data_IF_814223662892
#
_entry.id   IF_814223662892
#
_cell.length_a   1.000
_cell.length_b   1.000
_cell.length_c   1.000
_cell.angle_alpha   90.00
_cell.angle_beta   90.00
_cell.angle_gamma   90.00
#
_symmetry.space_group_name_H-M   'P 1'
#
loop_
_entity.id
_entity.type
_entity.pdbx_description
1 polymer ?
#
# COMPACT_ATOMS: atom_id res chain seq x y z
N UNK A 1 -29.09 10.56 4.61
CA UNK A 1 -27.86 9.76 4.08
C UNK A 1 -26.50 10.32 5.17
N UNK A 2 -26.21 9.25 5.35
CA UNK A 2 -25.22 8.98 6.81
C UNK A 2 -23.60 9.60 5.62
N UNK A 3 -22.75 10.44 6.11
CA UNK A 3 -21.28 10.41 5.49
C UNK A 3 -20.49 9.13 5.69
N UNK A 4 -20.17 8.17 5.08
CA UNK A 4 -19.41 7.75 4.73
C UNK A 4 -17.94 7.74 4.96
N UNK A 5 -16.88 7.63 5.91
CA UNK A 5 -15.69 8.12 5.75
C UNK A 5 -14.85 6.46 5.51
N UNK A 6 -13.62 6.43 4.95
CA UNK A 6 -12.83 5.38 4.53
C UNK A 6 -11.61 5.57 3.96
N UNK A 7 -10.63 4.86 4.05
CA UNK A 7 -9.36 4.57 3.71
C UNK A 7 -9.03 3.99 1.83
N UNK A 8 -8.52 4.35 1.07
CA UNK A 8 -8.55 2.89 0.16
C UNK A 8 -7.11 3.52 0.06
N UNK A 9 -7.04 1.85 -0.01
CA UNK A 9 -5.04 1.45 0.38
C UNK A 9 -4.68 1.50 -1.21
N UNK A 10 -5.79 1.48 -2.42
CA UNK A 10 -5.39 1.72 -3.70
C UNK A 10 -4.65 2.97 -4.08
N UNK A 11 -5.28 3.85 -3.96
CA UNK A 11 -4.86 5.35 -3.91
C UNK A 11 -4.12 5.94 -2.35
N UNK A 12 -4.00 5.05 -1.35
CA UNK A 12 -3.34 5.42 -0.13
C UNK A 12 -4.03 6.83 0.09
N UNK A 13 -5.53 7.48 -0.07
CA UNK A 13 -6.53 8.19 0.29
C UNK A 13 -7.62 7.82 1.07
N UNK A 14 -7.68 9.12 1.81
CA UNK A 14 -9.16 8.73 2.70
C UNK A 14 -10.49 9.54 2.27
N UNK A 15 -11.34 9.41 1.73
CA UNK A 15 -12.74 9.37 1.19
C UNK A 15 -13.79 9.77 1.74
N UNK A 16 -13.85 11.02 2.45
CA UNK A 16 -15.47 11.72 2.58
C UNK A 16 -16.24 11.59 1.37
N UNK A 17 -17.83 10.67 1.71
CA UNK A 17 -18.92 10.37 1.09
C UNK A 17 -19.33 12.09 0.98
N UNK A 18 -19.18 12.76 1.31
CA UNK A 18 -19.56 14.18 1.11
C UNK A 18 -19.31 15.54 0.83
N UNK A 19 -17.74 14.74 -0.04
CA UNK A 19 -16.61 15.56 -0.41
C UNK A 19 -16.52 14.96 -2.35
N UNK A 20 -16.13 15.70 -2.85
CA UNK A 20 -15.77 14.75 -3.99
C UNK A 20 -13.99 14.49 -4.69
N UNK A 21 -13.69 15.38 -3.24
CA UNK A 21 -11.73 15.88 -3.47
C UNK A 21 -11.28 14.62 -2.11
N UNK A 22 -10.41 13.37 -2.68
CA UNK A 22 -9.51 12.82 -1.59
C UNK A 22 -8.51 13.63 -0.59
N UNK A 23 -8.43 13.49 0.43
CA UNK A 23 -7.71 13.78 1.72
C UNK A 23 -6.39 12.96 1.67
N UNK A 24 -5.34 13.26 2.47
CA UNK A 24 -4.13 12.09 2.83
C UNK A 24 -3.85 12.15 3.91
N UNK A 25 -4.00 10.78 4.10
CA UNK A 25 -3.90 10.26 5.44
C UNK A 25 -3.06 11.21 6.46
N UNK A 26 -3.07 11.25 7.59
CA UNK A 26 -2.81 12.43 8.83
C UNK A 26 -2.57 13.79 8.83
N UNK A 27 -3.55 14.31 7.52
CA UNK A 27 -3.90 15.65 7.30
C UNK A 27 -5.38 15.72 7.74
N UNK A 28 -6.87 14.96 8.25
CA UNK A 28 -7.45 15.05 8.79
C UNK A 28 -7.70 14.53 10.32
N UNK A 29 -8.06 15.32 11.06
CA UNK A 29 -8.55 14.57 12.81
C UNK A 29 -10.46 14.99 13.16
N UNK A 30 -10.74 13.72 13.72
CA UNK A 30 -12.26 13.92 14.32
C UNK A 30 -12.00 14.62 16.08
N UNK A 31 -12.77 15.44 16.42
CA UNK A 31 -12.83 15.68 17.55
C UNK A 31 -14.41 15.86 17.88
N UNK A 32 -14.71 15.94 19.17
CA UNK A 32 -15.95 15.43 19.92
C UNK A 32 -15.86 16.93 20.45
N UNK A 33 -17.13 17.26 20.20
CA UNK A 33 -17.15 18.61 21.50
C UNK A 33 -18.41 18.13 22.57
N UNK A 34 -18.67 19.44 23.45
CA UNK A 34 -18.96 19.03 24.50
C UNK A 34 -20.55 18.91 24.63
N UNK A 35 -21.15 18.69 23.36
CA UNK A 35 -22.82 18.32 22.83
C UNK A 35 -22.63 17.35 22.43
N UNK A 36 -21.36 16.38 22.06
CA UNK A 36 -21.33 15.12 21.82
C UNK A 36 -21.21 15.06 19.61
N UNK A 37 -21.36 16.13 19.21
CA UNK A 37 -21.54 15.71 18.10
C UNK A 37 -19.42 15.94 17.45
N UNK A 38 -19.56 15.78 16.35
CA UNK A 38 -18.30 14.79 15.46
C UNK A 38 -17.83 15.89 14.92
N UNK A 39 -16.45 16.46 14.75
CA UNK A 39 -16.13 17.68 13.99
C UNK A 39 -14.86 17.06 13.19
N UNK A 40 -14.91 16.48 11.73
CA UNK A 40 -13.83 16.40 11.07
C UNK A 40 -13.47 17.80 10.61
N UNK A 41 -11.87 18.08 10.37
CA UNK A 41 -11.40 19.33 10.25
C UNK A 41 -10.49 18.66 9.75
N UNK A 42 -9.46 19.84 8.85
CA UNK A 42 -8.47 19.54 8.16
C UNK A 42 -7.03 19.83 9.49
N UNK A 43 -6.09 19.11 9.52
CA UNK A 43 -5.12 19.69 10.72
C UNK A 43 -4.64 20.98 10.64
N UNK A 44 -4.40 22.09 11.61
CA UNK A 44 -3.88 23.16 11.49
C UNK A 44 -5.31 24.38 11.16
N UNK A 45 -6.17 23.53 10.76
CA UNK A 45 -7.36 24.53 10.00
C UNK A 45 -8.59 24.26 11.10
N UNK A 46 -9.55 25.53 11.35
CA UNK A 46 -10.35 25.40 12.01
C UNK A 46 -12.09 24.96 11.48
N UNK A 47 -12.12 25.59 10.13
CA UNK A 47 -13.20 24.58 9.03
C UNK A 47 -13.57 23.16 9.48
N UNK A 48 -14.37 23.14 9.86
CA UNK A 48 -15.12 21.79 9.76
C UNK A 48 -15.43 21.11 8.03
N UNK A 49 -15.20 20.29 7.48
CA UNK A 49 -15.27 19.53 6.64
C UNK A 49 -16.62 18.93 6.43
N UNK A 50 -16.79 18.23 7.68
CA UNK A 50 -18.04 17.55 7.85
C UNK A 50 -18.24 17.57 9.34
N UNK A 51 -19.58 17.11 9.80
CA UNK A 51 -19.48 17.32 11.16
C UNK A 51 -21.35 17.19 11.44
N UNK A 52 -21.46 16.09 12.79
CA UNK A 52 -22.39 15.71 12.87
C UNK A 52 -22.79 14.75 14.00
N UNK A 53 -24.18 13.79 14.33
CA UNK A 53 -23.53 13.73 15.24
C UNK A 53 -22.95 11.80 15.30
N UNK A 54 -22.49 10.88 16.08
CA UNK A 54 -21.79 9.56 15.53
C UNK A 54 -22.80 8.64 14.61
N UNK A 55 -24.76 9.14 14.57
CA UNK A 55 -25.55 8.36 13.81
C UNK A 55 -25.10 9.21 12.53
N UNK A 56 -24.72 10.01 12.46
CA UNK A 56 -24.86 10.44 10.81
C UNK A 56 -23.10 10.19 10.08
N UNK A 57 -22.71 9.40 10.49
CA UNK A 57 -21.26 8.67 10.06
C UNK A 57 -21.79 7.10 9.76
N UNK A 58 -20.90 7.03 9.16
CA UNK A 58 -20.30 5.30 8.54
C UNK A 58 -19.24 4.91 8.33
N UNK A 59 -18.80 3.30 8.02
CA UNK A 59 -17.67 3.54 7.33
C UNK A 59 -17.94 3.45 6.12
N UNK A 60 -16.86 2.75 5.27
CA UNK A 60 -16.83 2.41 3.85
C UNK A 60 -17.47 1.63 3.27
N UNK A 61 -18.08 0.58 3.89
CA UNK A 61 -19.95 -0.71 3.81
C UNK A 61 -20.61 0.26 3.85
N UNK A 62 -20.61 1.03 4.62
CA UNK A 62 -22.51 2.00 5.21
C UNK A 62 -22.79 1.94 6.45
N UNK A 63 -22.18 1.32 7.42
CA UNK A 63 -22.34 0.63 8.45
C UNK A 63 -22.17 1.82 9.96
N UNK A 64 -23.07 2.14 10.47
CA UNK A 64 -22.82 3.41 11.09
C UNK A 64 -22.21 2.92 12.55
N UNK A 65 -22.52 3.75 13.25
CA UNK A 65 -21.44 3.24 14.54
C UNK A 65 -22.66 3.59 15.95
N UNK A 66 -22.39 2.96 17.04
CA UNK A 66 -23.34 2.50 18.17
C UNK A 66 -23.09 3.77 19.06
N UNK A 67 -21.91 4.53 18.90
CA UNK A 67 -21.88 5.39 19.87
C UNK A 67 -20.52 6.28 19.49
N UNK A 68 -20.58 7.61 19.89
CA UNK A 68 -19.16 8.46 19.76
C UNK A 68 -18.32 7.87 20.01
N UNK A 69 -18.12 7.32 21.34
CA UNK A 69 -16.59 6.79 21.07
C UNK A 69 -16.11 6.03 20.08
N UNK A 70 -17.20 4.62 19.77
CA UNK A 70 -17.02 3.87 18.58
C UNK A 70 -16.28 4.63 17.24
N UNK A 71 -17.26 5.77 16.81
CA UNK A 71 -17.32 6.34 15.63
C UNK A 71 -15.45 7.24 15.63
N UNK A 72 -15.22 7.57 16.86
CA UNK A 72 -14.21 8.22 17.50
C UNK A 72 -12.88 7.01 17.13
N UNK A 73 -12.92 6.03 17.72
CA UNK A 73 -12.01 5.06 17.80
C UNK A 73 -11.42 4.61 15.77
N UNK A 74 -13.06 4.55 14.90
CA UNK A 74 -12.55 4.18 13.57
C UNK A 74 -12.38 5.11 13.20
N UNK A 75 -12.65 6.90 12.93
CA UNK A 75 -12.21 7.50 12.30
C UNK A 75 -10.82 8.04 12.90
N UNK A 76 -10.07 7.85 14.39
CA UNK A 76 -8.87 7.96 14.68
C UNK A 76 -8.19 6.75 13.85
N UNK A 77 -8.37 5.94 13.52
CA UNK A 77 -8.02 4.70 12.89
C UNK A 77 -7.62 4.82 11.44
N UNK A 78 -8.77 5.62 10.61
CA UNK A 78 -8.06 6.02 9.32
C UNK A 78 -7.66 7.33 8.86
N UNK A 79 -7.79 8.24 9.80
CA UNK A 79 -6.76 9.27 9.85
C UNK A 79 -5.47 8.88 10.84
N UNK A 80 -5.07 8.37 11.04
CA UNK A 80 -4.02 7.88 11.71
C UNK A 80 -3.19 7.05 10.72
N UNK A 81 -3.59 6.50 9.88
CA UNK A 81 -3.19 5.50 9.22
C UNK A 81 -1.72 6.33 8.45
N UNK A 82 -0.90 5.60 8.82
CA UNK A 82 0.74 6.05 7.80
C UNK A 82 0.42 5.66 6.47
N UNK A 83 0.72 7.12 5.43
CA UNK A 83 0.58 6.65 4.33
C UNK A 83 1.86 5.50 4.46
N UNK A 84 1.29 4.11 3.11
CA UNK A 84 2.23 3.26 3.02
C UNK A 84 3.36 4.02 2.36
N UNK A 85 4.55 4.14 1.93
CA UNK A 85 5.40 5.35 1.69
C UNK A 85 5.42 5.27 0.73
N UNK A 86 4.47 6.13 -0.28
CA UNK A 86 3.87 5.86 -1.95
C UNK A 86 5.14 6.57 -2.63
N UNK A 87 5.45 5.93 -2.97
CA UNK A 87 6.35 6.66 -4.21
C UNK A 87 5.53 6.84 -5.38
N UNK A 88 5.38 8.10 -5.84
CA UNK A 88 3.85 8.52 -7.06
C UNK A 88 4.56 8.44 -8.09
N UNK A 89 5.27 7.63 -8.60
CA UNK A 89 6.10 7.95 -9.74
C UNK A 89 5.28 6.52 -10.54
N UNK A 90 5.09 7.25 -11.43
CA UNK A 90 4.45 6.42 -12.48
C UNK A 90 5.43 5.21 -13.62
N UNK A 91 4.97 4.03 -13.60
CA UNK A 91 5.35 3.08 -14.42
C UNK A 91 5.23 3.63 -15.68
N UNK A 92 6.52 3.68 -16.46
CA UNK A 92 6.26 4.19 -18.29
C UNK A 92 5.88 3.12 -19.26
N UNK A 93 6.02 1.79 -18.57
CA UNK A 93 5.47 0.46 -19.51
C UNK A 93 4.51 -0.37 -18.68
N UNK A 94 3.56 -0.89 -18.92
CA UNK A 94 2.45 -1.67 -18.55
C UNK A 94 3.51 -2.60 -17.38
N UNK A 95 2.87 -2.92 -16.57
CA UNK A 95 3.37 -4.03 -15.15
C UNK A 95 2.27 -4.95 -15.22
N UNK A 96 3.14 -6.29 -14.73
CA UNK A 96 2.35 -7.89 -14.21
C UNK A 96 2.42 -7.54 -13.20
N UNK A 97 0.78 -7.77 -12.37
CA UNK A 97 0.62 -8.17 -10.81
C UNK A 97 1.96 -9.50 -10.81
N UNK A 98 2.40 -9.50 -9.12
CA UNK A 98 3.23 -10.36 -8.46
C UNK A 98 4.51 -9.96 -9.22
N UNK A 99 5.44 -9.23 -9.79
CA UNK A 99 6.26 -8.76 -10.10
C UNK A 99 7.41 -7.68 -8.88
N UNK A 100 8.46 -8.15 -8.61
CA UNK A 100 9.69 -7.36 -8.09
C UNK A 100 9.92 -5.86 -8.78
N UNK A 101 9.47 -4.56 -8.29
CA UNK A 101 9.84 -3.17 -9.18
C UNK A 101 10.71 -2.91 -8.60
N UNK A 102 11.98 -1.95 -9.16
CA UNK A 102 12.74 -0.57 -9.01
C UNK A 102 12.57 0.79 -9.46
N UNK A 103 12.88 1.33 -8.64
CA UNK A 103 13.35 2.95 -9.59
C UNK A 103 14.31 2.85 -10.25
N UNK A 104 14.03 3.54 -11.50
CA UNK A 104 14.59 3.79 -12.79
C UNK A 104 14.43 5.62 -13.01
N UNK A 105 15.71 5.44 -14.10
CA UNK A 105 15.43 7.14 -14.12
C UNK A 105 14.28 7.60 -15.08
N UNK A 106 13.79 6.58 -15.53
CA UNK A 106 12.08 6.81 -16.04
C UNK A 106 11.13 6.96 -15.82
N UNK A 107 10.92 6.23 -14.42
CA UNK A 107 10.24 5.90 -13.69
C UNK A 107 9.99 4.32 -12.97
N UNK A 108 9.20 3.27 -12.38
CA UNK A 108 8.86 2.30 -11.76
C UNK A 108 8.95 1.28 -13.47
N UNK A 109 9.86 0.72 -12.80
CA UNK A 109 10.09 -0.94 -13.79
C UNK A 109 10.29 -2.05 -13.27
N UNK A 110 10.54 -3.52 -13.67
CA UNK A 110 11.20 -4.53 -12.98
C UNK A 110 12.30 -4.49 -12.47
N UNK A 111 12.91 -5.12 -11.70
CA UNK A 111 13.43 -5.47 -11.17
C UNK A 111 14.48 -6.64 -11.78
N UNK A 112 15.70 -6.68 -11.59
CA UNK A 112 16.04 -8.19 -12.56
C UNK A 112 17.81 -8.46 -11.64
N UNK A 113 17.24 -9.64 -11.73
CA UNK A 113 18.82 -10.23 -10.84
C UNK A 113 20.21 -9.82 -11.65
N UNK A 114 20.57 -9.70 -12.74
CA UNK A 114 21.63 -9.33 -13.50
C UNK A 114 21.63 -8.27 -13.57
N UNK A 115 21.05 -7.35 -13.09
CA UNK A 115 21.10 -5.42 -13.21
C UNK A 115 21.61 -5.31 -11.26
N UNK A 116 22.40 -4.97 -11.69
CA UNK A 116 22.97 -4.34 -10.07
C UNK A 116 22.42 -3.30 -9.48
N UNK A 117 21.86 -2.08 -10.47
CA UNK A 117 21.29 -1.37 -10.26
C UNK A 117 19.77 -0.96 -9.86
N UNK A 118 19.16 -2.00 -10.82
CA UNK A 118 17.58 -2.05 -10.46
C UNK A 118 17.93 -2.80 -9.29
N UNK A 119 18.31 -3.51 -8.78
CA UNK A 119 18.50 -4.29 -7.45
C UNK A 119 18.86 -3.29 -6.45
N UNK A 120 20.05 -2.33 -6.33
CA UNK A 120 19.94 -1.77 -5.36
C UNK A 120 18.97 -0.57 -5.37
N UNK A 121 17.84 -0.66 -5.67
CA UNK A 121 16.79 0.33 -5.83
C UNK A 121 15.38 -0.36 -6.22
N UNK A 122 15.35 -1.66 -5.80
CA UNK A 122 14.35 -2.50 -5.08
C UNK A 122 13.27 -1.59 -4.53
N UNK A 123 11.93 -1.63 -4.70
CA UNK A 123 10.57 -0.66 -4.05
C UNK A 123 10.17 -1.58 -3.18
N UNK A 124 9.48 -2.84 -3.90
CA UNK A 124 8.60 -3.74 -3.64
C UNK A 124 8.09 -4.87 -4.73
N UNK A 125 7.00 -5.64 -4.51
CA UNK A 125 6.24 -6.52 -5.44
C UNK A 125 5.28 -5.75 -5.98
N UNK A 126 5.05 -5.97 -7.29
CA UNK A 126 3.57 -5.50 -7.31
C UNK A 126 2.32 -6.14 -6.93
N UNK A 127 0.87 -5.54 -6.42
CA UNK A 127 -0.02 -6.25 -6.16
C UNK A 127 -1.06 -6.90 -7.27
N UNK A 128 -0.90 -6.03 -8.28
CA UNK A 128 -1.74 -6.26 -9.28
C UNK A 128 -1.55 -5.70 -10.38
N UNK A 129 -1.27 -6.51 -11.86
CA UNK A 129 -0.79 -5.53 -12.76
C UNK A 129 -1.23 -3.63 -13.00
N UNK A 130 -0.64 -3.30 -13.89
CA UNK A 130 -1.00 -1.64 -14.48
C UNK A 130 -0.56 -1.43 -15.25
N UNK A 131 -1.18 0.04 -16.35
CA UNK A 131 -1.20 0.29 -17.49
C UNK A 131 0.38 0.92 -17.28
N UNK A 132 0.51 1.45 -18.67
CA UNK A 132 1.93 2.78 -18.57
C UNK A 132 1.22 3.84 -18.46
N UNK A 133 1.83 5.14 -17.49
CA UNK A 133 1.22 5.77 -16.97
C UNK A 133 1.01 5.87 -15.75
N UNK A 134 0.61 5.04 -15.07
CA UNK A 134 -0.26 4.42 -14.05
C UNK A 134 0.59 4.09 -12.73
N UNK A 135 0.44 4.87 -11.15
CA UNK A 135 1.42 4.30 -10.36
C UNK A 135 1.15 2.76 -9.83
N UNK A 136 1.96 1.91 -9.75
CA UNK A 136 1.42 0.23 -9.40
C UNK A 136 1.35 0.73 -7.86
N UNK A 137 0.27 -0.01 -7.92
CA UNK A 137 0.23 -0.87 -6.54
C UNK A 137 1.12 -1.68 -5.67
N UNK A 138 1.58 -1.72 -4.84
CA UNK A 138 3.00 -3.15 -4.40
C UNK A 138 3.10 -2.44 -3.24
N UNK A 139 3.74 -4.04 -2.66
CA UNK A 139 3.90 -4.19 -1.24
C UNK A 139 5.10 -4.39 -1.05
N UNK A 140 5.94 -4.03 -0.14
CA UNK A 140 7.19 -3.40 0.48
C UNK A 140 7.48 -4.33 1.60
N UNK A 141 6.39 -4.92 2.55
CA UNK A 141 6.39 -6.22 3.85
C UNK A 141 5.02 -6.63 4.04
N UNK A 142 4.94 -7.65 4.86
CA UNK A 142 3.94 -8.24 5.01
C UNK A 142 3.17 -9.25 4.07
N UNK A 143 2.39 -10.00 4.23
CA UNK A 143 1.63 -11.03 3.30
C UNK A 143 1.43 -10.83 2.06
N UNK A 144 1.79 -11.16 1.24
CA UNK A 144 1.05 -11.52 -0.37
C UNK A 144 0.18 -12.79 -0.69
N UNK A 145 -1.22 -13.02 -1.29
CA UNK A 145 -1.31 -13.69 -1.42
C UNK A 145 -1.43 -14.26 -3.15
N UNK A 146 -1.76 -15.32 -4.01
CA UNK A 146 -1.56 -15.23 -5.32
C UNK A 146 -2.08 -16.65 -5.36
N UNK A 147 -3.23 -17.05 -6.18
CA UNK A 147 -3.82 -18.45 -6.35
C UNK A 147 -2.82 -19.05 -7.15
N UNK A 148 -2.53 -18.72 -8.76
CA UNK A 148 -1.47 -19.15 -9.60
C UNK A 148 -0.23 -19.57 -9.12
N UNK A 149 0.74 -19.40 -7.75
CA UNK A 149 1.56 -19.80 -7.36
C UNK A 149 1.70 -21.26 -6.86
N UNK A 150 2.98 -21.92 -6.80
CA UNK A 150 3.17 -23.30 -6.56
C UNK A 150 4.27 -22.96 -5.85
N UNK A 151 4.54 -22.41 -4.43
CA UNK A 151 5.84 -22.63 -4.09
C UNK A 151 6.08 -23.65 -2.86
N UNK A 152 7.08 -24.46 -2.80
CA UNK A 152 7.73 -25.13 -1.21
C UNK A 152 7.37 -23.63 -0.42
N UNK A 153 7.45 -24.29 0.94
CA UNK A 153 8.06 -23.31 1.79
C UNK A 153 9.27 -23.27 2.07
N UNK A 154 9.59 -21.30 2.00
CA UNK A 154 11.05 -21.44 2.06
C UNK A 154 11.34 -20.08 1.37
N UNK A 155 12.55 -19.84 1.27
CA UNK A 155 12.83 -18.76 0.97
C UNK A 155 12.30 -17.97 -0.90
N UNK A 156 12.02 -16.65 -0.96
CA UNK A 156 11.55 -16.55 -2.17
C UNK A 156 12.94 -15.18 -2.19
N UNK A 157 13.35 -15.43 -4.10
CA UNK A 157 14.37 -14.32 -4.52
C UNK A 157 13.96 -13.89 -5.70
N UNK A 158 14.42 -12.52 -5.71
CA UNK A 158 14.61 -12.01 -7.26
C UNK A 158 14.74 -12.82 -8.55
N UNK A 159 14.36 -12.97 -9.61
CA UNK A 159 15.08 -13.64 -10.63
C UNK A 159 14.95 -11.82 -11.91
N UNK A 160 14.93 -12.76 -13.33
CA UNK A 160 15.05 -12.06 -14.25
C UNK A 160 13.66 -11.30 -13.83
N UNK A 161 14.08 -10.17 -14.58
CA UNK A 161 12.65 -9.12 -15.17
C UNK A 161 11.09 -8.87 -14.13
N UNK A 162 11.60 -8.99 -12.85
CA UNK A 162 10.93 -8.62 -11.52
C UNK A 162 9.72 -10.57 -11.53
N UNK A 163 10.60 -11.70 -11.74
CA UNK A 163 10.35 -12.87 -11.71
C UNK A 163 11.02 -12.82 -9.74
N UNK A 164 9.81 -14.19 -9.36
CA UNK A 164 9.86 -14.70 -7.83
C UNK A 164 9.95 -16.36 -8.56
N UNK A 165 11.58 -16.36 -7.64
CA UNK A 165 11.98 -17.52 -7.78
C UNK A 165 12.31 -18.34 -6.52
N UNK A 166 12.48 -19.67 -6.65
CA UNK A 166 13.05 -20.64 -5.38
C UNK A 166 14.42 -20.89 -5.66
N UNK A 167 14.70 -20.92 -6.90
CA UNK A 167 16.23 -20.79 -7.32
C UNK A 167 17.06 -19.71 -6.88
N UNK A 168 17.93 -19.56 -6.19
CA UNK A 168 19.04 -18.22 -5.95
C UNK A 168 19.67 -18.54 -7.01
N UNK A 169 19.81 -17.16 -7.78
CA UNK A 169 20.48 -16.66 -8.68
C UNK A 169 21.97 -16.79 -8.57
N UNK A 170 22.82 -17.75 -9.81
CA UNK A 170 24.49 -17.77 -9.82
C UNK A 170 25.11 -16.22 -9.96
N UNK A 171 24.89 -15.74 -10.46
CA UNK A 171 25.23 -14.48 -11.22
C UNK A 171 24.79 -13.38 -10.76
N UNK A 172 25.33 -12.23 -10.78
CA UNK A 172 24.89 -10.98 -11.03
C UNK A 172 24.25 -10.77 -8.88
N UNK A 173 23.03 -10.50 -8.78
CA UNK A 173 23.19 -10.30 -7.19
C UNK A 173 22.02 -11.21 -6.85
N UNK A 174 22.03 -11.67 -5.30
CA UNK A 174 21.20 -12.24 -4.61
C UNK A 174 20.38 -11.84 -3.94
N UNK A 175 19.19 -11.52 -4.42
CA UNK A 175 18.07 -10.46 -3.04
C UNK A 175 16.64 -11.33 -2.95
N UNK A 176 17.03 -11.49 -1.33
CA UNK A 176 15.39 -12.43 -0.99
C UNK A 176 14.36 -11.26 -0.94
N UNK A 177 13.48 -11.47 -1.39
CA UNK A 177 12.06 -10.96 -1.23
C UNK A 177 11.18 -11.04 -0.25
N UNK A 178 11.00 -12.17 0.41
CA UNK A 178 10.59 -12.89 1.51
C UNK A 178 10.50 -14.33 1.32
N UNK A 179 9.95 -15.01 2.11
CA UNK A 179 9.50 -16.02 2.10
C UNK A 179 7.78 -16.84 2.18
N UNK A 180 7.72 -17.88 1.33
CA UNK A 180 6.83 -18.36 1.09
C UNK A 180 6.20 -19.09 2.20
N UNK A 181 5.42 -19.25 2.94
CA UNK A 181 4.36 -19.72 4.25
C UNK A 181 3.35 -20.81 3.53
N UNK A 182 3.19 -20.36 2.59
CA UNK A 182 2.29 -21.54 1.90
C UNK A 182 2.85 -21.33 0.40
N UNK A 183 1.73 -22.67 -0.80
CA UNK A 183 1.93 -22.50 -2.26
C UNK A 183 1.37 -21.22 -2.57
N UNK A 184 0.73 -20.30 -2.17
CA UNK A 184 0.19 -19.32 -2.82
C UNK A 184 0.31 -18.56 -1.87
N UNK A 185 0.96 -18.25 -0.85
CA UNK A 185 1.49 -16.71 0.39
C UNK A 185 2.84 -16.65 0.23
N UNK A 186 2.65 -15.33 0.30
CA UNK A 186 4.24 -14.96 0.45
C UNK A 186 4.38 -14.20 1.64
N UNK A 187 5.01 -14.32 2.56
CA UNK A 187 5.36 -12.95 3.86
C UNK A 187 6.82 -12.15 2.78
N UNK A 188 6.20 -10.99 2.12
CA UNK A 188 7.27 -9.95 2.05
C UNK A 188 8.07 -9.58 2.78
N UNK A 189 9.30 -9.60 2.83
CA UNK A 189 10.42 -9.04 3.50
C UNK A 189 12.03 -8.76 2.74
N UNK A 190 11.88 -7.27 2.34
CA UNK A 190 12.99 -7.25 1.06
C UNK A 190 14.24 -7.18 2.28
N UNK A 191 15.34 -8.38 1.39
CA UNK A 191 16.72 -8.06 2.30
C UNK A 191 17.89 -7.47 1.54
N UNK A 192 18.73 -7.09 2.57
CA UNK A 192 19.81 -6.57 1.53
C UNK A 192 20.63 -7.36 0.03
N UNK A 193 20.31 -6.79 -1.13
CA UNK A 193 20.86 -7.28 -1.74
C UNK A 193 22.74 -8.01 -1.58
N UNK A 194 23.24 -9.22 -2.23
CA UNK A 194 24.33 -9.80 -1.68
C UNK A 194 24.77 -9.73 -3.20
N UNK A 195 25.66 -9.10 -3.98
CA UNK A 195 26.58 -8.83 -4.97
C UNK A 195 27.58 -10.26 -5.10
N UNK A 196 27.10 -10.98 -6.49
CA UNK A 196 27.78 -11.88 -6.77
C UNK A 196 29.27 -11.77 -7.45
N UNK A 197 30.74 -11.63 -7.14
CA UNK A 197 31.64 -11.52 -8.17
C UNK A 197 31.48 -12.12 -8.98
N UNK A 198 31.92 -11.63 -9.93
CA UNK A 198 31.98 -11.92 -11.43
C UNK A 198 33.43 -12.87 -11.82
#
# INVERSE_FOLDING_TARGET
>A
MRTAVWYDAGCDVIWISSHEEPFAPRTLRALLDDAGRIHIRRVGQDKTLAGGTYADFADGAGFGFLSPAEALIYLDEVFGRRPEQAVTVPAPIALSGHRVISVTAVGIGYASSDDPASVAAVLGITESACEAGIVPAYRTAGALDEPSWSFEIGPVFLGLAGALTQTAPEAGAVLQVGVAASPTRLLVGIQEPYFLAS
#
